data_IF_840377187710
#
_entry.id   IF_840377187710
#
_cell.length_a   1.000
_cell.length_b   1.000
_cell.length_c   1.000
_cell.angle_alpha   90.00
_cell.angle_beta   90.00
_cell.angle_gamma   90.00
#
_symmetry.space_group_name_H-M   'P 1'
#
loop_
_entity.id
_entity.type
_entity.pdbx_description
1 polymer ?
#
# COMPACT_ATOMS: atom_id res chain seq x y z
N UNK A 1 10.03 -3.00 -31.57
CA UNK A 1 11.69 -2.39 -30.96
C UNK A 1 11.59 -3.14 -29.58
N UNK A 2 11.81 -3.99 -29.59
CA UNK A 2 12.33 -4.86 -28.20
C UNK A 2 13.25 -3.50 -27.46
N UNK A 3 12.95 -2.59 -26.80
CA UNK A 3 13.84 -1.71 -25.82
C UNK A 3 14.24 -2.79 -24.85
N UNK A 4 15.98 -3.22 -25.46
CA UNK A 4 16.59 -4.06 -24.14
C UNK A 4 16.23 -3.29 -23.13
N UNK A 5 16.24 -4.25 -22.43
CA UNK A 5 15.93 -3.29 -20.35
C UNK A 5 17.62 -3.31 -19.80
N UNK A 6 18.23 -2.79 -20.00
CA UNK A 6 19.49 -2.35 -19.65
C UNK A 6 19.27 -2.24 -18.58
N UNK A 7 19.95 -3.21 -17.53
CA UNK A 7 20.35 -3.17 -16.24
C UNK A 7 21.58 -2.38 -15.90
N UNK A 8 22.07 -1.97 -14.77
CA UNK A 8 23.29 -1.82 -14.73
C UNK A 8 24.52 -3.12 -13.91
N UNK A 9 25.72 -2.60 -13.68
CA UNK A 9 26.40 -3.87 -13.38
C UNK A 9 26.23 -4.32 -12.28
N UNK A 10 25.13 -3.84 -11.34
CA UNK A 10 24.43 -4.01 -9.74
C UNK A 10 23.42 -4.67 -10.10
N UNK A 11 22.59 -5.02 -11.47
CA UNK A 11 21.52 -5.79 -11.76
C UNK A 11 20.19 -4.46 -11.75
N UNK A 12 20.49 -3.26 -11.50
CA UNK A 12 19.16 -2.74 -11.17
C UNK A 12 19.22 -2.04 -12.26
N UNK A 13 17.71 -1.74 -12.66
CA UNK A 13 16.40 -1.13 -13.30
C UNK A 13 15.93 -0.29 -13.35
N UNK A 14 15.79 0.87 -13.97
CA UNK A 14 15.49 2.67 -13.58
C UNK A 14 14.02 2.15 -14.89
N UNK A 15 12.83 2.40 -14.58
CA UNK A 15 11.87 2.78 -15.83
C UNK A 15 12.17 3.96 -16.40
N UNK A 16 11.71 3.55 -17.61
CA UNK A 16 11.96 4.64 -18.88
C UNK A 16 11.41 5.83 -18.35
N UNK A 17 10.15 6.36 -17.88
CA UNK A 17 9.37 7.20 -17.87
C UNK A 17 9.97 7.90 -16.22
N UNK A 18 9.46 9.38 -16.76
CA UNK A 18 10.19 9.99 -15.11
C UNK A 18 8.85 9.51 -14.20
N UNK A 19 9.37 10.13 -12.81
CA UNK A 19 8.58 9.90 -12.11
C UNK A 19 7.56 11.47 -12.33
N UNK A 20 6.69 11.67 -12.09
CA UNK A 20 5.85 13.11 -12.62
C UNK A 20 4.59 13.05 -11.32
N UNK A 21 3.91 14.42 -10.97
CA UNK A 21 3.10 14.68 -10.13
C UNK A 21 1.73 14.29 -10.65
N UNK A 22 0.93 14.65 -10.38
CA UNK A 22 -0.38 14.07 -11.26
C UNK A 22 -1.24 15.47 -11.55
N UNK A 23 -1.65 15.30 -12.42
CA UNK A 23 -1.87 16.60 -13.41
C UNK A 23 -3.12 17.34 -12.42
N UNK A 24 -3.61 16.64 -11.49
CA UNK A 24 -4.38 17.60 -10.50
C UNK A 24 -3.36 18.48 -9.45
N UNK A 25 -2.27 18.50 -9.33
CA UNK A 25 -0.98 19.76 -8.93
C UNK A 25 -0.50 20.08 -9.68
N UNK A 26 -0.73 20.16 -11.26
CA UNK A 26 0.12 20.85 -12.06
C UNK A 26 -0.70 22.26 -12.39
N UNK A 27 0.03 23.28 -12.37
CA UNK A 27 -0.47 24.51 -12.91
C UNK A 27 -0.21 25.35 -13.68
N UNK A 28 -0.91 25.83 -14.68
CA UNK A 28 -2.37 25.73 -15.21
C UNK A 28 -2.78 24.35 -15.54
N UNK A 29 -4.35 24.32 -14.51
CA UNK A 29 -5.18 22.82 -14.98
C UNK A 29 -5.71 22.67 -15.60
N UNK A 30 -5.13 21.41 -16.49
CA UNK A 30 -5.75 20.87 -17.92
C UNK A 30 -6.62 19.43 -17.59
N UNK A 31 -8.02 20.27 -17.66
CA UNK A 31 -9.13 19.17 -17.47
C UNK A 31 -9.16 17.93 -18.46
N UNK A 32 -8.47 17.60 -19.54
CA UNK A 32 -8.37 16.77 -20.44
C UNK A 32 -7.90 15.90 -19.77
N UNK A 33 -6.42 16.19 -19.22
CA UNK A 33 -5.41 15.75 -18.68
C UNK A 33 -6.08 15.08 -17.24
N UNK A 34 -6.51 15.86 -16.71
CA UNK A 34 -7.12 15.54 -15.25
C UNK A 34 -7.98 14.46 -15.19
N UNK A 35 -8.90 14.20 -16.40
CA UNK A 35 -10.02 13.29 -16.25
C UNK A 35 -9.34 12.54 -16.93
N UNK A 36 -8.44 11.99 -17.95
CA UNK A 36 -7.50 11.23 -18.31
C UNK A 36 -7.21 10.05 -17.47
N UNK A 37 -6.37 11.39 -16.26
CA UNK A 37 -6.10 11.02 -15.19
C UNK A 37 -6.73 9.77 -14.27
N UNK A 38 -8.17 10.22 -14.01
CA UNK A 38 -8.80 9.54 -13.04
C UNK A 38 -9.51 8.05 -14.12
N UNK A 39 -9.84 8.43 -15.36
CA UNK A 39 -10.91 7.48 -16.15
C UNK A 39 -10.25 6.32 -16.99
N UNK A 40 -8.64 7.00 -17.21
CA UNK A 40 -8.05 5.54 -18.59
C UNK A 40 -7.63 4.54 -17.72
N UNK A 41 -7.33 3.84 -18.54
CA UNK A 41 -7.42 2.66 -18.30
C UNK A 41 -5.58 2.54 -18.85
N UNK A 42 -4.48 2.56 -17.81
CA UNK A 42 -3.97 2.75 -16.47
C UNK A 42 -4.02 4.30 -16.17
N UNK A 43 -5.00 4.39 -15.01
CA UNK A 43 -5.23 5.98 -14.28
C UNK A 43 -5.62 5.59 -12.53
N UNK A 44 -6.04 6.90 -12.47
CA UNK A 44 -6.03 6.54 -11.07
C UNK A 44 -7.34 5.57 -10.45
N UNK A 45 -8.50 5.03 -11.16
CA UNK A 45 -9.30 4.54 -10.83
C UNK A 45 -9.11 3.12 -11.14
N UNK A 46 -8.37 3.07 -12.53
CA UNK A 46 -7.71 1.51 -12.98
C UNK A 46 -6.62 1.60 -12.99
N UNK A 47 -6.23 -0.22 -12.75
CA UNK A 47 -6.99 -1.20 -12.20
C UNK A 47 -7.61 -1.08 -10.91
N UNK A 48 -6.48 -0.71 -10.09
CA UNK A 48 -6.28 -1.14 -8.47
C UNK A 48 -6.98 -0.61 -7.42
N UNK A 49 -7.52 0.92 -7.59
CA UNK A 49 -8.42 1.27 -6.78
C UNK A 49 -9.70 0.98 -7.36
N UNK A 50 -9.99 0.50 -8.49
CA UNK A 50 -11.58 -0.34 -8.46
C UNK A 50 -11.18 -1.74 -8.00
N UNK A 51 -10.13 -2.34 -8.30
CA UNK A 51 -9.76 -3.68 -7.25
C UNK A 51 -10.00 -3.96 -6.03
N UNK A 52 -9.60 -2.98 -5.39
CA UNK A 52 -9.78 -2.84 -4.15
C UNK A 52 -10.97 -2.55 -3.10
N UNK A 53 -11.79 -1.48 -3.87
CA UNK A 53 -13.12 -1.24 -4.27
C UNK A 53 -13.93 -2.44 -4.15
N UNK A 54 -13.98 -3.44 -5.37
CA UNK A 54 -14.86 -4.65 -5.29
C UNK A 54 -14.44 -5.16 -4.12
N UNK A 55 -13.39 -5.65 -3.61
CA UNK A 55 -12.81 -6.81 -2.87
C UNK A 55 -13.29 -5.95 -1.34
N UNK A 56 -13.71 -4.86 -1.05
CA UNK A 56 -14.14 -4.04 -0.19
C UNK A 56 -15.67 -4.16 0.05
N UNK A 57 -16.42 -4.08 -1.03
CA UNK A 57 -18.05 -4.36 -1.61
C UNK A 57 -17.64 -5.99 -1.25
N UNK A 58 -17.31 -6.70 -1.60
CA UNK A 58 -17.12 -7.94 -1.46
C UNK A 58 -17.43 -8.71 0.01
N UNK A 59 -16.20 -7.94 0.43
CA UNK A 59 -16.07 -8.21 2.04
C UNK A 59 -17.03 -7.43 2.52
N UNK A 60 -17.60 -6.71 2.82
CA UNK A 60 -18.99 -5.94 3.45
C UNK A 60 -20.32 -6.41 3.56
N UNK A 61 -20.56 -6.90 1.73
CA UNK A 61 -21.75 -7.34 1.81
C UNK A 61 -21.75 -9.18 1.70
N UNK A 62 -20.61 -10.11 1.84
CA UNK A 62 -20.63 -11.44 1.94
C UNK A 62 -19.97 -11.77 3.16
N UNK A 63 -18.72 -11.33 3.57
CA UNK A 63 -17.84 -11.85 4.23
C UNK A 63 -17.71 -11.25 5.65
N UNK A 64 -18.60 -10.12 5.92
CA UNK A 64 -18.23 -9.27 7.26
C UNK A 64 -19.62 -9.81 7.96
N UNK A 65 -19.57 -10.10 9.19
CA UNK A 65 -20.03 -10.28 10.33
C UNK A 65 -21.69 -8.91 10.38
N UNK A 66 -22.97 -9.32 10.69
CA UNK A 66 -23.58 -8.41 10.35
C UNK A 66 -23.53 -7.37 11.46
N UNK A 67 -23.95 -6.00 11.12
CA UNK A 67 -24.31 -5.14 12.21
C UNK A 67 -24.36 -5.50 13.81
N UNK A 68 -25.72 -6.22 13.68
CA UNK A 68 -26.36 -6.57 14.85
C UNK A 68 -25.69 -7.76 15.43
N UNK A 69 -24.78 -8.44 14.86
CA UNK A 69 -24.01 -9.58 15.56
C UNK A 69 -22.43 -8.45 16.37
N UNK A 70 -22.27 -7.68 15.70
CA UNK A 70 -21.13 -6.95 16.34
C UNK A 70 -21.44 -5.95 17.65
N UNK A 71 -22.90 -5.99 18.01
CA UNK A 71 -23.10 -4.92 19.39
C UNK A 71 -22.14 -5.39 20.62
N UNK A 72 -21.99 -6.72 20.62
CA UNK A 72 -21.64 -7.51 21.67
C UNK A 72 -19.96 -8.06 21.24
N UNK A 73 -18.74 -8.16 21.85
CA UNK A 73 -17.38 -8.82 21.40
C UNK A 73 -17.97 -10.35 21.66
N UNK A 74 -17.46 -11.24 20.81
CA UNK A 74 -17.69 -12.98 20.77
C UNK A 74 -17.00 -13.23 20.00
N UNK A 75 -16.43 -14.40 20.42
CA UNK A 75 -14.98 -14.96 19.46
C UNK A 75 -15.67 -15.40 18.12
N UNK A 76 -16.79 -15.64 17.71
CA UNK A 76 -17.40 -16.31 16.92
C UNK A 76 -17.03 -14.95 15.93
N UNK A 77 -17.77 -14.07 15.76
CA UNK A 77 -17.47 -13.20 14.74
C UNK A 77 -15.87 -12.47 14.59
N UNK A 78 -15.30 -12.28 15.82
CA UNK A 78 -13.67 -11.49 15.76
C UNK A 78 -12.86 -12.76 15.23
N UNK A 79 -12.82 -13.83 15.07
CA UNK A 79 -12.44 -14.78 14.41
C UNK A 79 -12.54 -14.98 13.52
N UNK A 80 -13.87 -15.18 12.81
CA UNK A 80 -14.30 -14.40 11.50
C UNK A 80 -13.66 -13.75 10.37
N UNK A 81 -13.77 -12.74 10.77
CA UNK A 81 -12.55 -11.20 11.15
C UNK A 81 -11.63 -11.19 10.56
N UNK A 82 -10.95 -12.35 11.62
CA UNK A 82 -9.15 -12.63 11.42
C UNK A 82 -9.09 -13.35 10.41
N UNK A 83 -10.15 -14.71 10.66
CA UNK A 83 -9.27 -15.98 9.44
C UNK A 83 -9.72 -15.25 8.02
N UNK A 84 -10.74 -14.16 7.47
CA UNK A 84 -11.31 -13.80 6.19
C UNK A 84 -10.04 -13.19 5.74
N UNK A 85 -9.20 -12.24 6.63
CA UNK A 85 -8.24 -11.25 6.63
C UNK A 85 -7.08 -12.10 6.31
N UNK A 86 -6.84 -12.45 6.82
CA UNK A 86 -5.62 -13.90 6.82
C UNK A 86 -5.47 -14.43 5.25
N UNK A 87 -7.14 -14.86 4.80
CA UNK A 87 -7.08 -15.83 3.62
C UNK A 87 -6.50 -14.42 3.08
N UNK A 88 -7.49 -13.27 2.49
CA UNK A 88 -7.40 -12.55 1.82
C UNK A 88 -5.99 -11.46 1.73
N UNK A 89 -4.77 -11.83 2.62
CA UNK A 89 -3.99 -11.52 2.42
C UNK A 89 -2.80 -12.75 2.13
N UNK A 90 -3.00 -14.29 2.26
CA UNK A 90 -2.37 -15.26 2.10
C UNK A 90 -2.14 -15.41 0.30
N UNK A 91 -4.08 -15.13 -0.30
CA UNK A 91 -4.15 -14.96 -1.26
C UNK A 91 -3.64 -14.09 -2.23
N UNK A 92 -3.41 -12.98 -1.63
CA UNK A 92 -2.84 -11.28 -2.84
C UNK A 92 -1.92 -11.84 -2.91
N UNK A 93 -0.67 -11.89 -1.30
CA UNK A 93 0.57 -11.79 -1.42
C UNK A 93 1.30 -13.04 -1.50
N UNK A 94 0.35 -14.41 -1.69
CA UNK A 94 1.10 -15.70 -1.84
C UNK A 94 0.89 -15.74 -3.13
N UNK A 95 -0.15 -15.15 -4.23
CA UNK A 95 -0.65 -15.42 -5.45
C UNK A 95 0.50 -14.45 -6.36
N UNK A 96 0.81 -13.19 -5.73
CA UNK A 96 1.73 -12.32 -6.67
C UNK A 96 3.32 -12.98 -6.08
N UNK A 97 3.49 -13.26 -5.23
CA UNK A 97 4.97 -14.12 -4.66
C UNK A 97 5.35 -15.38 -5.81
N UNK A 98 4.53 -16.76 -5.99
CA UNK A 98 4.04 -17.52 -6.53
C UNK A 98 4.47 -16.86 -8.34
N UNK A 99 3.62 -16.66 -8.79
CA UNK A 99 3.87 -15.78 -10.32
C UNK A 99 5.17 -14.73 -10.60
N UNK A 100 5.15 -14.21 -9.28
CA UNK A 100 6.53 -13.50 -9.69
C UNK A 100 8.00 -14.00 -9.41
N UNK A 101 8.29 -14.45 -8.31
CA UNK A 101 9.10 -15.27 -7.78
C UNK A 101 9.46 -16.78 -7.66
N UNK A 102 8.42 -17.67 -7.65
CA UNK A 102 8.44 -18.71 -7.80
C UNK A 102 8.75 -19.49 -9.26
N UNK A 103 7.70 -19.08 -10.14
CA UNK A 103 7.01 -19.42 -11.44
C UNK A 103 7.89 -18.56 -12.06
N UNK A 104 8.32 -17.08 -11.68
CA UNK A 104 8.86 -16.37 -12.67
C UNK A 104 8.62 -15.79 -13.86
N UNK A 105 6.91 -15.85 -14.33
CA UNK A 105 6.15 -15.55 -15.39
C UNK A 105 6.41 -14.90 -16.40
N UNK A 106 6.95 -13.49 -15.54
CA UNK A 106 7.73 -13.10 -16.39
C UNK A 106 9.65 -12.49 -16.37
N UNK A 107 10.31 -13.72 -16.00
CA UNK A 107 11.74 -13.16 -15.45
C UNK A 107 11.82 -12.15 -14.33
N UNK A 108 12.67 -11.39 -14.82
CA UNK A 108 13.56 -10.30 -14.54
C UNK A 108 12.84 -9.35 -14.93
N UNK A 109 12.13 -9.04 -16.28
CA UNK A 109 11.22 -7.80 -17.31
C UNK A 109 10.65 -7.16 -16.13
N UNK A 110 10.62 -5.85 -16.55
CA UNK A 110 10.19 -5.06 -15.18
C UNK A 110 10.22 -4.89 -13.63
N UNK A 111 11.78 -5.62 -13.63
CA UNK A 111 11.95 -5.93 -12.21
C UNK A 111 13.24 -4.62 -11.75
N UNK A 112 12.97 -3.90 -10.56
CA UNK A 112 13.91 -3.02 -10.28
C UNK A 112 15.16 -3.22 -9.87
N UNK A 113 15.15 -4.70 -9.16
CA UNK A 113 16.32 -5.31 -8.97
C UNK A 113 16.16 -6.70 -9.09
N UNK A 114 16.95 -7.54 -9.92
CA UNK A 114 17.19 -8.78 -10.37
C UNK A 114 18.06 -9.36 -9.75
N UNK A 115 18.56 -9.41 -7.98
CA UNK A 115 18.96 -9.91 -7.40
C UNK A 115 18.24 -11.08 -6.64
N UNK A 116 18.40 -12.09 -6.44
CA UNK A 116 17.21 -12.87 -5.39
C UNK A 116 17.22 -11.92 -3.87
N UNK A 117 15.56 -12.71 -3.50
CA UNK A 117 15.52 -12.31 -2.26
C UNK A 117 16.52 -13.64 -1.50
N UNK A 118 17.18 -12.44 0.09
CA UNK A 118 17.92 -13.19 0.80
C UNK A 118 17.46 -14.35 1.40
N UNK A 119 17.62 -15.91 1.05
CA UNK A 119 17.85 -17.04 1.19
C UNK A 119 18.14 -17.49 2.44
N UNK A 120 19.52 -16.59 2.94
CA UNK A 120 20.25 -16.90 4.29
C UNK A 120 20.70 -15.81 4.61
N UNK A 121 20.65 -15.74 5.87
CA UNK A 121 21.00 -14.34 6.76
C UNK A 121 19.95 -13.89 8.66
N UNK A 122 20.87 -13.75 9.02
CA UNK A 122 21.25 -13.31 10.66
C UNK A 122 20.47 -12.43 11.22
N UNK A 123 20.32 -11.13 10.25
CA UNK A 123 19.23 -10.63 10.08
C UNK A 123 17.50 -10.75 10.00
N UNK A 124 17.52 -12.02 9.38
CA UNK A 124 16.02 -12.56 9.67
C UNK A 124 15.53 -13.64 10.67
N UNK A 125 14.72 -13.78 11.10
CA UNK A 125 14.34 -14.26 12.36
C UNK A 125 14.12 -16.00 11.92
N UNK A 126 14.34 -16.30 11.10
CA UNK A 126 13.96 -17.85 10.11
C UNK A 126 15.08 -17.84 9.22
N UNK A 127 16.50 -17.25 9.21
CA UNK A 127 17.13 -16.49 8.08
C UNK A 127 17.23 -16.93 6.75
N UNK A 128 15.60 -16.75 6.50
CA UNK A 128 15.45 -16.26 5.09
C UNK A 128 14.41 -14.98 5.12
N UNK A 129 14.30 -14.57 4.07
CA UNK A 129 13.90 -12.71 4.04
C UNK A 129 11.71 -13.11 3.84
N UNK A 130 11.72 -14.27 2.78
CA UNK A 130 10.62 -14.13 2.87
C UNK A 130 9.72 -14.96 4.05
N UNK A 131 10.44 -16.14 4.92
CA UNK A 131 9.48 -16.71 5.72
C UNK A 131 9.42 -15.64 7.43
N UNK A 132 10.59 -14.68 7.33
CA UNK A 132 10.31 -13.21 8.17
C UNK A 132 9.57 -12.48 8.08
N UNK A 133 9.42 -12.94 6.71
CA UNK A 133 8.38 -11.38 6.00
C UNK A 133 6.83 -12.28 5.98
N UNK A 134 6.68 -13.01 6.08
CA UNK A 134 5.43 -13.78 6.19
C UNK A 134 4.97 -13.79 7.80
N UNK A 135 6.02 -14.00 8.69
CA UNK A 135 5.81 -13.98 9.96
C UNK A 135 5.29 -12.83 10.36
N UNK A 136 5.54 -11.94 10.37
CA UNK A 136 5.39 -10.56 10.60
C UNK A 136 3.76 -9.92 10.04
N UNK A 137 3.96 -9.98 8.66
CA UNK A 137 2.75 -10.03 7.97
C UNK A 137 1.42 -10.70 8.56
N UNK A 138 1.59 -11.82 8.76
CA UNK A 138 0.07 -12.54 9.08
C UNK A 138 0.75 -12.55 10.65
N UNK A 139 1.27 -12.95 11.27
CA UNK A 139 0.76 -12.74 12.78
C UNK A 139 0.58 -11.33 13.32
N UNK A 140 1.46 -10.14 13.13
CA UNK A 140 1.29 -8.88 13.55
C UNK A 140 0.34 -8.11 12.35
N UNK A 141 1.03 -7.85 11.02
CA UNK A 141 0.30 -6.93 10.26
C UNK A 141 -1.69 -7.51 9.97
N UNK A 142 -1.70 -9.02 10.49
CA UNK A 142 -3.03 -9.07 10.17
C UNK A 142 -3.78 -9.04 11.53
N UNK A 143 -2.85 -9.58 12.74
CA UNK A 143 -3.71 -9.01 14.16
C UNK A 143 -4.12 -7.92 14.10
N UNK A 144 -3.64 -7.15 13.95
CA UNK A 144 -3.47 -5.44 14.17
C UNK A 144 -4.85 -4.52 13.02
N UNK A 145 -4.75 -5.34 11.99
CA UNK A 145 -5.51 -4.94 11.17
C UNK A 145 -6.91 -5.42 11.35
N UNK A 146 -7.04 -6.65 11.91
CA UNK A 146 -8.33 -7.26 12.25
C UNK A 146 -9.04 -6.61 13.35
N UNK A 147 -7.89 -6.38 14.99
CA UNK A 147 -8.42 -5.67 15.68
C UNK A 147 -8.82 -4.44 15.70
N UNK A 148 -8.10 -3.40 14.72
CA UNK A 148 -8.88 -1.95 14.14
C UNK A 148 -10.75 -2.63 13.63
N UNK A 149 -10.57 -3.72 12.45
CA UNK A 149 -11.76 -3.71 12.28
C UNK A 149 -12.70 -4.03 13.05
N UNK A 150 -12.34 -5.12 14.40
CA UNK A 150 -13.05 -5.61 15.26
C UNK A 150 -13.96 -4.26 15.90
N UNK A 151 -12.91 -3.56 16.76
CA UNK A 151 -13.21 -2.29 17.35
C UNK A 151 -13.92 -1.67 16.64
N UNK A 152 -13.63 -1.17 15.39
CA UNK A 152 -14.94 -0.27 14.72
C UNK A 152 -16.27 -0.38 14.23
N UNK A 153 -16.27 -2.48 13.49
CA UNK A 153 -16.98 -2.29 13.34
C UNK A 153 -18.35 -2.41 14.63
N UNK A 154 -17.88 -2.58 16.14
CA UNK A 154 -18.34 -2.53 17.32
C UNK A 154 -18.57 -0.99 17.84
N UNK A 155 -18.20 -0.13 17.36
CA UNK A 155 -18.36 0.94 17.35
C UNK A 155 -19.71 1.85 16.67
N UNK A 156 -19.71 1.09 15.36
CA UNK A 156 -20.82 1.24 14.07
C UNK A 156 -22.29 1.14 15.04
N UNK A 157 -21.78 -0.65 15.91
CA UNK A 157 -23.05 -0.98 16.00
C UNK A 157 -23.62 -0.73 17.20
N UNK A 158 -22.50 0.55 18.21
CA UNK A 158 -23.35 0.82 19.56
C UNK A 158 -22.92 2.19 18.78
N UNK A 159 -23.39 2.71 17.96
CA UNK A 159 -23.51 4.31 17.55
C UNK A 159 -22.31 5.72 18.25
N UNK A 160 -21.43 4.85 18.14
CA UNK A 160 -20.41 5.53 18.25
C UNK A 160 -19.59 6.39 18.09
N UNK A 161 -19.89 6.20 16.51
CA UNK A 161 -18.99 6.59 14.98
C UNK A 161 -20.03 7.37 14.27
N UNK A 162 -19.90 8.34 13.90
CA UNK A 162 -20.87 9.46 13.08
C UNK A 162 -20.85 8.31 11.83
N UNK A 163 -22.16 8.44 11.32
CA UNK A 163 -22.76 7.56 10.77
C UNK A 163 -23.60 8.05 9.20
N UNK A 164 -23.24 7.94 8.29
CA UNK A 164 -24.40 8.35 6.73
C UNK A 164 -24.36 7.05 6.49
N UNK A 165 -25.53 7.22 5.86
CA UNK A 165 -25.78 6.27 4.30
C UNK A 165 -26.23 6.71 2.89
N UNK A 166 -26.07 5.82 2.14
CA UNK A 166 -26.19 5.93 0.61
C UNK A 166 -27.19 6.77 0.36
N UNK A 167 -28.80 6.34 0.83
CA UNK A 167 -29.90 7.05 0.74
C UNK A 167 -30.13 8.52 0.74
N UNK A 168 -29.28 8.79 2.04
CA UNK A 168 -29.58 9.65 2.47
C UNK A 168 -28.46 11.30 2.09
N UNK A 169 -27.55 10.53 1.69
CA UNK A 169 -25.76 11.55 1.49
C UNK A 169 -25.59 10.72 0.43
N UNK A 170 -26.24 10.41 -0.92
CA UNK A 170 -25.54 9.79 -2.00
C UNK A 170 -24.31 10.43 -2.35
N UNK A 171 -23.87 11.63 -2.35
CA UNK A 171 -22.86 12.26 -3.31
C UNK A 171 -21.63 12.12 -2.03
N UNK A 172 -22.01 12.24 -0.93
CA UNK A 172 -20.61 12.16 0.22
C UNK A 172 -20.35 10.82 0.36
N UNK A 173 -21.41 10.56 0.05
CA UNK A 173 -20.82 8.98 0.18
C UNK A 173 -20.35 8.37 -0.73
N UNK A 174 -20.58 8.47 -2.62
CA UNK A 174 -19.84 8.54 -3.24
C UNK A 174 -18.14 9.09 -3.67
N UNK A 175 -18.46 9.91 -3.09
CA UNK A 175 -17.07 10.99 -2.83
C UNK A 175 -16.40 10.81 -1.88
N UNK A 176 -16.67 10.08 -0.57
CA UNK A 176 -15.86 9.92 0.34
C UNK A 176 -15.04 8.73 -0.06
N UNK A 177 -14.75 7.58 -0.93
CA UNK A 177 -14.17 6.46 -1.62
C UNK A 177 -12.91 7.12 -2.24
N UNK A 178 -13.51 8.30 -2.99
CA UNK A 178 -12.27 9.36 -3.67
C UNK A 178 -11.26 9.94 -2.62
N UNK A 179 -11.65 10.70 -1.42
CA UNK A 179 -11.50 11.30 -0.70
C UNK A 179 -10.07 10.89 0.32
N UNK A 180 -10.91 9.87 0.63
CA UNK A 180 -10.41 8.83 2.02
C UNK A 180 -8.86 8.09 1.37
N UNK A 181 -8.62 8.11 0.20
CA UNK A 181 -7.54 7.42 -0.53
C UNK A 181 -6.29 8.58 -0.50
N UNK A 182 -7.03 9.95 -0.73
CA UNK A 182 -5.87 10.98 -0.58
C UNK A 182 -5.94 11.30 0.86
N UNK A 183 -6.71 10.78 2.11
CA UNK A 183 -6.18 11.43 3.49
C UNK A 183 -5.13 9.90 3.68
N UNK A 184 -5.55 8.92 3.21
CA UNK A 184 -4.52 7.67 3.33
C UNK A 184 -3.50 7.84 2.85
N UNK A 185 -2.69 8.64 2.00
CA UNK A 185 -1.80 9.04 1.36
C UNK A 185 -0.61 10.41 2.36
N UNK A 186 -1.56 11.27 2.56
CA UNK A 186 -1.31 12.48 3.53
C UNK A 186 -1.08 11.91 5.01
N UNK A 187 -1.70 10.33 5.75
CA UNK A 187 -1.26 9.87 6.64
C UNK A 187 -0.09 9.10 6.66
N UNK A 188 -0.48 8.63 5.17
CA UNK A 188 1.18 7.76 5.52
C UNK A 188 2.35 8.68 5.23
N UNK A 189 2.19 9.71 4.43
CA UNK A 189 3.54 10.74 4.47
C UNK A 189 3.88 11.21 6.00
N UNK A 190 3.23 11.69 6.18
CA UNK A 190 3.37 12.16 8.21
C UNK A 190 3.87 10.93 8.95
N UNK A 191 3.22 9.64 9.07
CA UNK A 191 3.89 8.99 9.94
C UNK A 191 4.59 8.21 9.86
N UNK A 192 5.23 7.62 8.16
CA UNK A 192 6.36 7.96 7.90
C UNK A 192 7.41 8.47 7.68
N UNK A 193 7.66 9.90 8.31
CA UNK A 193 8.49 11.00 8.68
C UNK A 193 8.64 10.61 9.95
N UNK A 194 7.50 10.49 10.49
CA UNK A 194 7.97 10.01 12.34
C UNK A 194 8.61 9.19 12.27
N UNK A 195 8.22 7.98 11.56
CA UNK A 195 9.14 6.52 11.70
C UNK A 195 10.72 6.95 11.33
N UNK A 196 10.77 7.39 10.21
CA UNK A 196 12.33 7.60 10.31
C UNK A 196 12.93 8.60 11.14
N UNK A 197 12.30 9.38 12.15
CA UNK A 197 12.77 9.90 13.60
C UNK A 197 13.85 8.69 13.98
N UNK A 198 15.16 9.20 13.90
CA UNK A 198 16.27 8.10 14.08
C UNK A 198 16.26 6.85 15.36
N UNK A 199 15.89 7.71 16.69
CA UNK A 199 15.53 6.59 17.61
C UNK A 199 14.13 5.63 17.29
N UNK A 200 13.32 6.53 16.44
CA UNK A 200 11.83 5.37 16.01
C UNK A 200 12.87 4.51 15.08
N UNK A 201 12.94 4.92 13.85
CA UNK A 201 13.53 4.45 12.74
C UNK A 201 14.47 3.03 13.11
N UNK A 202 15.21 3.10 14.79
CA UNK A 202 16.35 2.56 15.16
C UNK A 202 15.71 1.00 15.12
N UNK A 203 14.74 1.00 16.41
CA UNK A 203 14.08 -0.37 17.26
C UNK A 203 12.94 -0.40 16.37
N UNK A 204 11.86 0.40 15.66
CA UNK A 204 10.46 0.06 14.86
C UNK A 204 10.36 0.25 13.83
N UNK A 205 11.30 1.24 12.70
CA UNK A 205 10.97 0.78 11.08
C UNK A 205 12.20 0.30 10.86
N UNK A 206 13.15 0.09 11.06
CA UNK A 206 14.24 -0.53 10.64
C UNK A 206 13.87 -2.44 10.00
N UNK A 207 12.78 -2.98 10.81
CA UNK A 207 12.60 -3.75 10.24
C UNK A 207 11.72 -4.07 8.93
N UNK A 208 11.09 -3.09 8.69
CA UNK A 208 10.32 -2.78 7.79
C UNK A 208 11.69 -2.54 6.47
N UNK A 209 12.48 -2.02 6.56
CA UNK A 209 13.66 -1.31 6.33
C UNK A 209 14.77 -2.08 5.78
N UNK A 210 14.99 -3.14 6.86
CA UNK A 210 16.00 -4.49 6.33
C UNK A 210 15.60 -5.03 5.03
N UNK A 211 14.31 -5.02 4.49
CA UNK A 211 13.89 -5.08 2.65
C UNK A 211 14.26 -4.39 1.82
N UNK A 212 15.62 -3.85 1.33
CA UNK A 212 16.03 -3.48 0.50
C UNK A 212 15.52 -3.98 -0.83
N UNK A 213 15.63 -5.48 -0.53
CA UNK A 213 15.26 -6.07 -1.82
C UNK A 213 13.85 -6.56 -1.82
N UNK A 214 12.95 -5.76 -1.96
CA UNK A 214 11.31 -5.70 -1.81
C UNK A 214 10.92 -7.09 -2.55
N UNK A 215 10.21 -7.23 -1.89
CA UNK A 215 9.49 -8.74 -2.40
C UNK A 215 7.67 -8.66 -2.05
N UNK A 216 6.67 -8.93 -2.17
CA UNK A 216 5.46 -8.75 -2.24
C UNK A 216 5.07 -9.04 -0.59
N UNK A 217 5.13 -10.10 0.15
CA UNK A 217 5.60 -10.12 1.54
C UNK A 217 6.05 -9.26 2.17
N UNK A 218 7.14 -8.43 1.90
CA UNK A 218 7.96 -6.95 2.63
C UNK A 218 6.87 -5.75 2.85
N UNK A 219 5.90 -5.75 2.05
CA UNK A 219 4.59 -4.56 2.11
C UNK A 219 4.07 -4.57 3.36
N UNK A 220 3.83 -5.59 4.20
CA UNK A 220 3.61 -5.56 5.70
C UNK A 220 4.26 -6.34 6.61
N UNK A 221 5.44 -6.50 6.36
CA UNK A 221 6.34 -7.09 7.03
C UNK A 221 7.21 -5.99 8.16
N UNK A 222 6.62 -5.12 9.22
CA UNK A 222 6.24 -3.72 9.69
C UNK A 222 6.48 -4.69 11.44
N UNK A 223 7.11 -3.77 12.20
CA UNK A 223 6.97 -4.01 13.47
C UNK A 223 5.68 -3.70 14.12
N UNK A 224 5.21 -4.38 15.17
CA UNK A 224 3.78 -4.12 15.65
C UNK A 224 3.60 -2.91 16.22
N UNK A 225 4.19 -1.95 16.95
CA UNK A 225 4.25 -0.45 16.69
C UNK A 225 4.11 0.35 15.58
N UNK A 226 4.55 -0.09 14.64
CA UNK A 226 4.74 0.40 13.09
C UNK A 226 2.73 0.15 12.42
N UNK A 227 2.50 -1.15 13.10
CA UNK A 227 1.28 -1.04 12.25
C UNK A 227 0.01 -0.62 12.99
N UNK A 228 0.27 -0.64 14.23
CA UNK A 228 -0.98 0.53 14.97
C UNK A 228 -0.52 2.21 14.44
N UNK A 229 0.47 2.51 13.91
CA UNK A 229 0.65 4.08 13.53
C UNK A 229 -0.07 3.91 12.38
N UNK A 230 0.75 2.82 11.42
CA UNK A 230 0.33 2.67 10.05
C UNK A 230 -1.57 2.41 10.17
N UNK A 231 -2.28 1.68 10.38
CA UNK A 231 -3.52 1.41 11.02
C UNK A 231 -4.26 2.38 11.63
N UNK A 232 -3.50 3.38 11.88
CA UNK A 232 -4.66 4.70 12.34
C UNK A 232 -5.00 5.47 11.71
N UNK A 233 -4.57 4.97 10.66
CA UNK A 233 -4.99 6.15 8.98
C UNK A 233 -6.98 6.19 9.12
N UNK A 234 -7.77 5.06 9.74
CA UNK A 234 -8.68 4.69 9.92
C UNK A 234 -9.65 5.65 10.55
N UNK A 235 -8.59 6.39 11.62
CA UNK A 235 -9.32 6.94 12.62
C UNK A 235 -9.90 7.93 12.19
N UNK A 236 -9.89 8.67 11.29
CA UNK A 236 -10.63 9.42 10.44
C UNK A 236 -11.97 9.72 10.49
N UNK A 237 -12.32 8.16 10.74
CA UNK A 237 -13.91 7.66 10.70
C UNK A 237 -14.60 7.82 11.95
N UNK A 238 -13.50 8.18 13.27
CA UNK A 238 -14.34 8.46 14.41
C UNK A 238 -14.68 10.47 14.23
N UNK A 239 -14.33 11.10 13.25
CA UNK A 239 -14.65 12.44 12.98
C UNK A 239 -15.90 12.88 11.52
N UNK A 240 -15.51 11.99 10.91
CA UNK A 240 -16.00 12.54 9.30
C UNK A 240 -16.87 11.14 9.28
N UNK A 241 -18.15 11.55 9.26
CA UNK A 241 -19.25 11.08 8.86
C UNK A 241 -19.02 9.97 7.71
N UNK A 242 -19.60 8.69 7.88
CA UNK A 242 -19.29 7.45 6.94
C UNK A 242 -19.75 6.11 6.96
N UNK A 243 -19.96 5.20 6.15
CA UNK A 243 -20.24 3.94 5.92
C UNK A 243 -19.38 2.79 6.57
N UNK A 244 -19.73 2.23 7.32
CA UNK A 244 -18.52 0.85 7.67
C UNK A 244 -18.25 0.32 6.00
N UNK A 245 -18.64 0.44 4.89
CA UNK A 245 -18.30 0.00 3.54
C UNK A 245 -17.14 0.91 3.26
N UNK A 246 -16.97 2.39 3.84
CA UNK A 246 -15.64 3.14 3.53
C UNK A 246 -14.62 2.80 4.25
N UNK A 247 -15.05 2.56 5.69
CA UNK A 247 -14.19 1.99 6.91
C UNK A 247 -13.39 0.80 6.45
N UNK A 248 -13.97 -0.11 5.85
CA UNK A 248 -13.48 -1.43 5.48
C UNK A 248 -12.74 -1.09 4.29
N UNK A 249 -13.05 -0.08 3.24
CA UNK A 249 -12.11 0.29 2.18
C UNK A 249 -11.06 0.97 2.38
N UNK A 250 -11.16 1.34 3.19
CA UNK A 250 -9.98 2.49 3.75
C UNK A 250 -8.73 1.35 4.35
N UNK A 251 -9.71 0.23 5.07
CA UNK A 251 -8.60 -0.69 5.73
C UNK A 251 -8.15 -1.24 5.13
N UNK A 252 -8.66 -1.82 4.16
CA UNK A 252 -8.52 -3.26 3.08
C UNK A 252 -7.04 -2.52 2.15
N UNK A 253 -7.42 -1.38 1.69
CA UNK A 253 -6.60 -0.23 0.81
C UNK A 253 -5.20 -0.36 1.75
N UNK A 254 -5.28 -0.20 2.66
CA UNK A 254 -4.20 0.02 3.53
C UNK A 254 -3.26 -0.67 3.87
N UNK A 255 -4.29 -1.99 4.29
CA UNK A 255 -3.69 -3.56 4.03
C UNK A 255 -3.10 -4.08 2.55
N UNK A 256 -3.33 -3.75 1.84
CA UNK A 256 -3.24 -4.90 0.79
C UNK A 256 -2.37 -4.02 -0.71
N UNK A 257 -2.66 -2.54 -0.67
CA UNK A 257 -1.98 -2.13 -1.40
C UNK A 257 0.09 -2.08 -0.94
N UNK A 258 0.54 -2.21 -0.27
CA UNK A 258 1.47 -2.21 0.26
C UNK A 258 2.28 -3.35 -0.59
N UNK A 259 1.25 -4.84 0.04
CA UNK A 259 2.03 -5.46 -1.19
C UNK A 259 1.79 -5.73 -2.56
N UNK A 260 1.13 -4.97 -2.95
CA UNK A 260 1.35 -4.80 -4.50
C UNK A 260 2.94 -3.13 -4.93
N UNK A 261 3.04 -2.17 -3.76
CA UNK A 261 3.79 -1.74 -3.88
C UNK A 261 5.09 -2.03 -3.47
N UNK A 262 5.41 -3.14 -3.05
CA UNK A 262 6.70 -3.38 -2.63
C UNK A 262 6.70 -5.07 -3.69
N UNK A 263 5.62 -5.60 -4.30
CA UNK A 263 6.44 -6.64 -5.71
C UNK A 263 7.49 -6.70 -6.52
N UNK A 264 8.10 -5.25 -6.39
CA UNK A 264 9.58 -5.66 -7.04
C UNK A 264 9.69 -4.96 -8.99
N UNK A 265 7.95 -5.01 -9.03
CA UNK A 265 8.12 -5.17 -10.42
C UNK A 265 7.44 -4.06 -10.81
N UNK A 266 7.81 -3.01 -11.55
CA UNK A 266 6.95 -1.72 -12.11
C UNK A 266 5.43 -2.13 -12.86
N UNK A 267 5.55 -3.42 -14.08
CA UNK A 267 4.62 -3.72 -14.47
C UNK A 267 4.31 -4.59 -14.13
N UNK A 268 3.07 -5.93 -14.26
CA UNK A 268 2.90 -7.25 -14.74
C UNK A 268 2.49 -7.17 -16.52
N UNK A 269 2.55 -8.27 -16.69
CA UNK A 269 2.36 -8.25 -18.04
C UNK A 269 1.41 -9.49 -17.39
N UNK A 270 -0.03 -9.29 -18.41
CA UNK A 270 -1.29 -10.21 -18.09
C UNK A 270 -1.11 -10.92 -19.17
N UNK A 271 -0.75 -10.53 -20.21
CA UNK A 271 -0.05 -11.35 -21.76
C UNK A 271 0.83 -10.90 -22.01
N UNK A 272 1.11 -11.67 -23.43
CA UNK A 272 2.04 -10.59 -24.75
C UNK A 272 2.17 -9.49 -24.79
N UNK A 273 0.74 -9.05 -24.72
CA UNK A 273 0.45 -7.61 -25.07
C UNK A 273 0.10 -6.86 -24.31
N UNK A 274 -0.65 -6.87 -23.44
CA UNK A 274 -1.12 -6.51 -22.07
C UNK A 274 -0.48 -6.01 -21.27
N UNK A 275 -0.21 -5.55 -20.51
CA UNK A 275 0.82 -5.01 -19.00
C UNK A 275 0.06 -4.10 -18.56
N UNK A 276 0.09 -3.94 -17.26
CA UNK A 276 -1.11 -3.23 -16.20
C UNK A 276 0.40 -2.50 -15.19
N UNK A 277 0.44 -1.29 -14.86
CA UNK A 277 1.24 -0.80 -13.75
C UNK A 277 1.05 -1.41 -12.63
N UNK A 278 2.04 -1.42 -11.62
CA UNK A 278 1.96 -2.44 -10.44
C UNK A 278 2.62 -2.12 -9.35
N UNK A 279 4.15 -1.80 -9.42
CA UNK A 279 4.15 -1.29 -7.90
C UNK A 279 4.98 0.00 -8.47
N UNK A 280 5.26 0.64 -6.76
CA UNK A 280 6.11 1.74 -7.62
C UNK A 280 7.63 2.24 -6.95
N UNK A 281 8.18 2.73 -8.14
CA UNK A 281 9.40 2.84 -8.64
C UNK A 281 10.19 3.85 -7.37
N UNK A 282 8.79 5.12 -6.90
CA UNK A 282 9.15 6.11 -6.62
C UNK A 282 9.59 5.53 -4.89
N UNK A 283 8.60 4.31 -4.26
CA UNK A 283 8.42 3.98 -3.11
C UNK A 283 9.57 3.19 -3.10
N UNK A 284 10.18 2.63 -4.34
CA UNK A 284 11.46 1.48 -4.65
C UNK A 284 13.01 2.25 -4.20
N UNK A 285 12.69 3.48 -4.64
CA UNK A 285 14.18 4.38 -4.34
C UNK A 285 14.03 5.12 -2.93
N UNK A 286 13.12 4.85 -2.42
CA UNK A 286 13.05 5.40 -0.59
C UNK A 286 13.82 3.94 0.02
N UNK A 287 13.32 2.31 -0.16
CA UNK A 287 14.05 1.46 0.71
C UNK A 287 15.11 1.92 -0.10
N UNK A 288 15.42 1.81 -1.04
CA UNK A 288 16.85 1.66 -1.56
C UNK A 288 18.22 3.30 -0.91
N UNK A 289 17.39 3.94 -0.52
CA UNK A 289 18.37 5.68 -0.30
C UNK A 289 17.54 6.04 1.21
N UNK A 290 16.31 5.46 1.64
CA UNK A 290 16.10 5.66 3.12
C UNK A 290 15.66 6.89 2.93
N UNK A 291 16.08 7.99 3.00
CA UNK A 291 16.38 9.43 3.06
C UNK A 291 15.54 10.58 2.19
N UNK A 292 14.99 9.56 1.28
CA UNK A 292 13.88 10.41 0.07
C UNK A 292 12.42 9.65 -0.24
N UNK A 293 11.62 10.49 -0.63
CA UNK A 293 10.26 9.99 -1.48
C UNK A 293 9.36 8.90 0.02
N UNK A 294 9.16 9.66 0.83
CA UNK A 294 8.30 9.16 2.20
C UNK A 294 6.96 9.47 2.27
N UNK A 295 6.52 9.57 1.12
CA UNK A 295 4.95 9.66 0.65
C UNK A 295 4.59 8.81 -0.44
N UNK A 296 3.73 8.61 -1.37
CA UNK A 296 3.42 8.38 -2.49
C UNK A 296 3.37 9.39 -3.53
N UNK A 297 3.13 9.14 -4.64
CA UNK A 297 3.48 9.73 -6.04
C UNK A 297 2.52 10.60 -6.32
N UNK A 298 0.89 10.34 -5.38
CA UNK A 298 -0.25 11.34 -5.38
C UNK A 298 -0.42 12.37 -5.10
N UNK A 299 -0.02 12.86 -4.29
CA UNK A 299 0.55 13.98 -3.72
C UNK A 299 1.31 14.29 -3.37
N UNK A 300 2.14 15.76 -4.31
CA UNK A 300 3.31 15.96 -4.20
C UNK A 300 3.82 16.52 -3.06
N UNK A 301 3.67 15.65 -1.83
CA UNK A 301 4.59 15.73 -0.08
C UNK A 301 5.70 16.41 -0.19
N UNK A 302 6.68 15.40 -0.84
CA UNK A 302 8.09 15.12 -0.94
C UNK A 302 8.83 16.22 -1.74
N UNK A 303 7.86 16.67 -2.66
CA UNK A 303 8.45 18.11 -3.56
C UNK A 303 8.34 19.20 -2.81
N UNK A 304 6.58 19.35 -2.00
CA UNK A 304 6.55 20.38 -1.41
C UNK A 304 8.07 20.60 0.48
N UNK A 305 8.05 19.33 0.54
CA UNK A 305 8.96 19.21 1.83
C UNK A 305 10.22 19.01 1.08
N UNK A 306 10.76 19.19 0.24
CA UNK A 306 12.29 19.27 -0.32
C UNK A 306 12.58 17.82 -0.38
N UNK A 307 12.19 16.31 -0.73
CA UNK A 307 12.52 15.48 -0.39
C UNK A 307 12.04 14.35 -1.12
N UNK A 308 12.16 14.82 -2.41
CA UNK A 308 11.49 13.84 -3.45
C UNK A 308 12.95 13.85 -4.42
N UNK A 309 12.99 12.54 -4.84
CA UNK A 309 14.49 11.82 -5.26
C UNK A 309 13.44 11.24 -6.79
N UNK A 310 13.56 11.55 -7.80
CA UNK A 310 13.22 10.42 -9.28
C UNK A 310 14.43 9.61 -9.64
N UNK A 311 15.32 9.42 -9.15
CA UNK A 311 16.81 8.47 -9.51
C UNK A 311 17.61 9.19 -10.54
N UNK A 312 17.53 10.70 -10.64
CA UNK A 312 18.77 11.72 -11.28
C UNK A 312 19.67 12.13 -10.40
N UNK A 313 20.42 12.25 -10.80
CA UNK A 313 22.11 13.00 -10.44
C UNK A 313 21.60 14.47 -9.89
N UNK A 314 20.58 14.99 -10.66
CA UNK A 314 20.18 16.27 -10.69
C UNK A 314 19.12 16.12 -8.92
N UNK A 315 18.43 15.22 -9.05
CA UNK A 315 17.41 15.19 -7.53
C UNK A 315 17.92 14.82 -6.66
N UNK A 316 19.41 13.96 -7.00
CA UNK A 316 20.13 13.37 -5.62
C UNK A 316 20.94 14.13 -5.18
N UNK A 317 21.42 15.12 -6.25
CA UNK A 317 22.26 16.64 -5.35
C UNK A 317 21.33 17.24 -4.36
N UNK A 318 20.22 17.87 -4.80
CA UNK A 318 19.10 18.54 -4.21
C UNK A 318 18.59 17.66 -2.70
N UNK A 319 18.53 16.60 -2.68
CA UNK A 319 18.39 15.91 -1.70
C UNK A 319 19.69 15.20 -0.49
N UNK A 320 20.33 14.99 -0.90
CA UNK A 320 21.31 14.26 -0.40
C UNK A 320 22.65 15.32 -0.05
N UNK A 321 23.27 15.98 -1.03
CA UNK A 321 24.13 17.15 -0.86
C UNK A 321 23.80 18.63 -0.63
N UNK A 322 22.83 18.88 0.65
CA UNK A 322 22.74 19.86 0.74
C UNK A 322 23.50 20.21 1.80
#
# INVERSE_FOLDING_TARGET
MKSEMKRDKRGYWKPVDKIEYQPVFKWPLDLKKIFKYFFALPGFFWPWNIFYFLLAFTTWYYLSPTISQCINFNISWISQIFFRNLIILILIAGLLHLRLFIFKSQKDRYQYNANKLDETGKQWMFNKQTRDNIFWSCISGCSIWSAYEVIFLWAYANNYLPYIDFYTNPIWFCLWFVVVLFWREFHFYITHRILHFKPIYKYIHYLHHKNVKVGPWSGLSMHPIEHLIYFSVVLIHCIVPSHPLHFIFNLQHTALSPIQGHSGYDQIELTKNTKVPHSSFFHYLHHKNFECNYGESTIPLDKWFGTFYDGSEESYKKVFKK
#
